data_IF_113647129659
#
_entry.id   IF_113647129659
#
_cell.length_a   1.000
_cell.length_b   1.000
_cell.length_c   1.000
_cell.angle_alpha   90.00
_cell.angle_beta   90.00
_cell.angle_gamma   90.00
#
_symmetry.space_group_name_H-M   'P 1'
#
loop_
_entity.id
_entity.type
_entity.pdbx_description
1 polymer ?
#
# COMPACT_ATOMS: atom_id res chain seq x y z
N UNK A 1 -32.69 51.58 49.22
CA UNK A 1 -33.66 51.45 48.39
C UNK A 1 -33.19 50.50 47.01
N UNK A 2 -34.52 49.98 46.36
CA UNK A 2 -33.66 48.91 45.66
C UNK A 2 -32.97 49.45 44.51
N UNK A 3 -32.38 48.65 43.72
CA UNK A 3 -32.12 47.42 42.46
C UNK A 3 -31.16 46.19 42.59
N UNK A 4 -32.03 45.54 43.20
CA UNK A 4 -31.77 43.98 43.16
C UNK A 4 -31.88 43.32 41.43
N UNK A 5 -31.17 43.29 40.80
CA UNK A 5 -31.63 42.25 39.34
C UNK A 5 -32.42 40.90 39.90
N UNK A 6 -33.37 41.10 38.80
CA UNK A 6 -34.21 39.51 39.36
C UNK A 6 -33.44 38.63 38.89
N UNK A 7 -33.73 37.05 40.14
CA UNK A 7 -33.27 36.15 39.61
C UNK A 7 -33.29 35.27 38.77
N UNK A 8 -34.47 35.93 37.80
CA UNK A 8 -34.34 35.08 36.22
C UNK A 8 -33.67 35.97 35.53
N UNK A 9 -33.41 37.11 35.46
CA UNK A 9 -32.06 38.26 34.25
C UNK A 9 -30.63 37.40 35.17
N UNK A 10 -30.29 36.80 36.32
CA UNK A 10 -28.64 36.62 36.64
C UNK A 10 -28.99 35.27 35.87
N UNK A 11 -30.14 34.38 36.07
CA UNK A 11 -30.20 33.30 35.18
C UNK A 11 -29.68 33.17 33.63
N UNK A 12 -30.34 34.19 33.24
CA UNK A 12 -30.51 34.55 31.89
C UNK A 12 -29.09 34.89 31.33
N UNK A 13 -28.41 35.54 32.26
CA UNK A 13 -27.28 36.34 32.33
C UNK A 13 -25.97 34.93 32.27
N UNK A 14 -26.15 34.02 32.81
CA UNK A 14 -25.89 33.18 33.13
C UNK A 14 -25.15 31.73 32.48
N UNK A 15 -26.61 31.78 31.79
CA UNK A 15 -26.71 30.64 30.47
C UNK A 15 -26.13 31.45 29.04
N UNK A 16 -26.38 33.08 29.06
CA UNK A 16 -26.22 33.51 27.82
C UNK A 16 -24.41 33.58 27.88
N UNK A 17 -23.40 33.50 29.15
CA UNK A 17 -22.44 33.80 29.40
C UNK A 17 -21.54 31.94 28.81
N UNK A 18 -22.60 31.31 29.30
CA UNK A 18 -22.05 29.63 28.95
C UNK A 18 -22.30 29.08 27.56
N UNK A 19 -23.38 30.38 27.04
CA UNK A 19 -23.19 30.31 25.40
C UNK A 19 -22.32 30.58 25.02
N UNK A 20 -21.64 31.86 25.16
CA UNK A 20 -20.57 32.31 24.29
C UNK A 20 -19.09 31.77 25.01
N UNK A 21 -19.11 30.95 25.63
CA UNK A 21 -18.03 30.19 26.49
C UNK A 21 -17.96 28.96 25.38
N UNK A 22 -19.16 28.55 24.83
CA UNK A 22 -19.08 27.36 24.12
C UNK A 22 -18.68 27.47 23.08
N UNK A 23 -18.82 28.81 22.12
CA UNK A 23 -18.36 28.59 20.65
C UNK A 23 -16.90 29.06 20.79
N UNK A 24 -16.43 29.01 21.82
CA UNK A 24 -14.62 30.22 22.01
C UNK A 24 -13.86 28.53 21.67
N UNK A 25 -14.13 27.31 21.65
CA UNK A 25 -13.25 26.23 21.81
C UNK A 25 -13.10 25.43 20.25
N UNK A 26 -13.85 26.20 19.27
CA UNK A 26 -13.59 25.77 17.91
C UNK A 26 -12.91 26.76 17.27
N UNK A 27 -11.82 26.81 17.96
CA UNK A 27 -10.40 27.62 16.94
C UNK A 27 -10.76 27.06 15.43
N UNK A 28 -10.16 27.48 14.84
CA UNK A 28 -10.06 27.04 13.26
C UNK A 28 -8.86 25.64 13.41
N UNK A 29 -9.49 24.56 13.45
CA UNK A 29 -9.04 23.39 12.75
C UNK A 29 -9.07 23.85 11.29
N UNK A 30 -8.13 24.91 10.84
CA UNK A 30 -7.91 24.70 8.98
C UNK A 30 -7.71 23.22 9.28
N UNK A 31 -8.46 21.94 9.00
CA UNK A 31 -8.11 20.89 8.26
C UNK A 31 -7.67 21.50 6.74
N UNK A 32 -6.32 21.28 6.60
CA UNK A 32 -5.26 21.81 5.44
C UNK A 32 -5.69 20.81 4.51
N UNK A 33 -6.60 20.92 3.82
CA UNK A 33 -7.22 20.27 2.74
C UNK A 33 -6.18 20.34 2.04
N UNK A 34 -5.19 19.72 1.90
CA UNK A 34 -4.08 19.44 0.69
C UNK A 34 -5.04 19.24 -0.29
N UNK A 35 -4.49 20.13 -1.26
CA UNK A 35 -5.14 20.94 -2.13
C UNK A 35 -4.55 19.52 -3.22
N UNK A 36 -4.86 18.86 -3.89
CA UNK A 36 -3.94 18.09 -4.47
C UNK A 36 -3.46 18.74 -5.46
N UNK A 37 -1.73 18.40 -5.42
CA UNK A 37 -1.31 19.31 -6.07
C UNK A 37 -1.10 18.72 -7.98
N UNK A 38 -0.50 19.61 -9.24
CA UNK A 38 -0.94 18.44 -10.42
C UNK A 38 -0.27 17.53 -10.61
N UNK A 39 -0.68 16.40 -11.00
CA UNK A 39 -0.21 14.83 -10.92
C UNK A 39 1.17 15.11 -11.66
N UNK A 40 2.21 15.13 -10.79
CA UNK A 40 3.53 14.84 -11.94
C UNK A 40 3.77 14.65 -12.68
N UNK A 41 3.62 13.25 -13.35
CA UNK A 41 3.93 12.25 -13.80
C UNK A 41 2.92 12.78 -15.61
N UNK A 42 3.93 12.58 -16.92
CA UNK A 42 3.31 13.22 -17.92
C UNK A 42 2.72 12.10 -18.78
N UNK A 43 1.96 11.79 -19.97
CA UNK A 43 2.32 10.71 -21.00
C UNK A 43 2.81 11.21 -21.79
N UNK A 44 3.61 9.63 -22.09
CA UNK A 44 4.94 9.45 -22.70
C UNK A 44 5.58 9.46 -22.03
N UNK A 45 6.24 9.72 -20.48
CA UNK A 45 7.28 9.39 -19.87
C UNK A 45 6.80 8.03 -19.29
N UNK A 46 8.16 7.44 -18.88
CA UNK A 46 8.94 6.09 -18.21
C UNK A 46 9.09 6.31 -16.89
N UNK A 47 8.52 5.21 -16.16
CA UNK A 47 8.77 4.66 -14.83
C UNK A 47 8.83 3.65 -14.53
N UNK A 48 10.39 3.31 -14.31
CA UNK A 48 11.02 1.98 -13.85
C UNK A 48 10.77 1.42 -12.54
N UNK A 49 10.46 0.46 -12.12
CA UNK A 49 9.88 -0.51 -10.66
C UNK A 49 11.37 -1.18 -10.15
N UNK A 50 11.98 -0.30 -9.48
CA UNK A 50 13.19 -1.11 -9.30
C UNK A 50 12.24 -1.53 -7.89
N UNK A 51 12.99 -3.02 -7.34
CA UNK A 51 12.60 -3.32 -6.48
C UNK A 51 12.72 -5.12 -6.16
N UNK A 52 11.85 -5.61 -5.29
CA UNK A 52 12.34 -7.31 -5.19
C UNK A 52 11.19 -7.92 -5.59
N UNK A 53 10.89 -9.60 -4.94
CA UNK A 53 9.58 -10.15 -4.94
C UNK A 53 8.74 -9.56 -5.52
N UNK A 54 8.29 -8.79 -4.72
CA UNK A 54 6.96 -7.91 -3.99
C UNK A 54 6.93 -7.12 -5.55
N UNK A 55 8.09 -6.50 -5.90
CA UNK A 55 7.83 -5.69 -7.31
C UNK A 55 8.09 -6.37 -8.60
N UNK A 56 8.69 -8.14 -8.76
CA UNK A 56 8.54 -8.91 -9.77
C UNK A 56 7.12 -9.37 -9.87
N UNK A 57 6.67 -9.86 -8.24
CA UNK A 57 5.04 -10.02 -8.47
C UNK A 57 4.19 -9.21 -9.08
N UNK A 58 4.63 -7.46 -8.59
CA UNK A 58 3.61 -6.61 -9.19
C UNK A 58 3.71 -6.39 -10.72
N UNK A 59 4.87 -7.26 -11.35
CA UNK A 59 4.18 -6.72 -12.89
C UNK A 59 4.28 -8.23 -13.25
N UNK A 60 4.60 -9.53 -12.97
CA UNK A 60 4.15 -10.35 -13.46
C UNK A 60 2.52 -10.88 -13.20
N UNK A 61 1.59 -10.27 -11.98
CA UNK A 61 0.31 -10.44 -11.99
C UNK A 61 -0.26 -9.22 -12.71
N UNK A 62 -0.64 -9.54 -13.36
CA UNK A 62 -2.46 -8.57 -13.91
C UNK A 62 -3.13 -7.33 -12.56
N UNK A 63 -3.46 -8.18 -11.93
CA UNK A 63 -3.38 -7.73 -10.48
C UNK A 63 -2.05 -6.35 -9.86
N UNK A 64 -1.05 -7.06 -10.11
CA UNK A 64 0.15 -6.84 -9.37
C UNK A 64 0.19 -5.20 -9.17
N UNK A 65 0.71 -4.52 -8.18
CA UNK A 65 0.69 -3.27 -7.45
C UNK A 65 1.68 -2.65 -9.12
N UNK A 66 2.46 -2.89 -9.45
CA UNK A 66 2.85 -2.16 -10.62
C UNK A 66 2.30 -2.03 -12.28
N UNK A 67 1.51 -2.94 -12.09
CA UNK A 67 0.36 -3.03 -13.51
C UNK A 67 -1.01 -1.77 -12.91
N UNK A 68 -1.35 -1.75 -11.60
CA UNK A 68 -2.63 -0.82 -10.89
C UNK A 68 -1.97 0.79 -11.16
N UNK A 69 -0.44 0.74 -10.58
CA UNK A 69 0.02 1.96 -10.72
C UNK A 69 -0.21 2.13 -12.50
N UNK A 70 0.39 1.87 -13.58
CA UNK A 70 0.46 1.96 -15.04
C UNK A 70 -1.44 2.26 -14.90
N UNK A 71 -2.03 1.29 -14.89
CA UNK A 71 -3.52 1.29 -15.14
C UNK A 71 -3.96 2.41 -14.70
N UNK A 72 -3.88 2.88 -12.91
CA UNK A 72 -4.48 4.57 -12.16
C UNK A 72 -4.04 5.55 -12.92
N UNK A 73 -2.77 5.88 -13.29
CA UNK A 73 -2.85 7.11 -14.29
C UNK A 73 -3.41 6.86 -16.02
N UNK A 74 -3.72 5.41 -16.46
CA UNK A 74 -4.08 5.83 -17.58
C UNK A 74 -5.58 5.96 -17.63
N UNK A 75 -5.95 5.43 -16.72
CA UNK A 75 -7.68 5.66 -15.97
C UNK A 75 -7.71 7.77 -16.24
N UNK A 76 -6.48 8.29 -15.92
CA UNK A 76 -6.63 9.68 -15.87
C UNK A 76 -5.88 10.19 -17.14
N UNK A 77 -6.07 9.35 -18.54
CA UNK A 77 -5.55 9.60 -19.60
C UNK A 77 -4.07 9.95 -19.74
N UNK A 78 -3.21 9.62 -18.51
CA UNK A 78 -1.45 9.34 -18.73
C UNK A 78 -1.09 8.08 -18.66
N UNK A 79 -0.69 8.07 -19.89
CA UNK A 79 0.00 6.51 -20.80
C UNK A 79 1.67 7.11 -20.02
N UNK A 80 1.64 6.16 -19.44
CA UNK A 80 3.29 6.00 -19.52
C UNK A 80 3.75 4.57 -19.61
N UNK A 81 5.07 4.64 -19.87
CA UNK A 81 6.22 3.07 -20.52
C UNK A 81 6.36 2.82 -18.77
N UNK A 82 5.91 1.29 -18.70
CA UNK A 82 6.39 0.82 -17.44
C UNK A 82 8.07 0.12 -17.82
N UNK A 83 9.07 0.13 -16.97
CA UNK A 83 10.05 -1.06 -17.04
C UNK A 83 10.29 -1.49 -15.76
N UNK A 84 10.04 -2.50 -15.80
CA UNK A 84 10.08 -3.58 -14.68
C UNK A 84 11.43 -3.51 -14.65
N UNK A 85 11.31 -3.63 -13.19
CA UNK A 85 13.07 -4.04 -12.73
C UNK A 85 13.43 -4.36 -11.03
N UNK A 86 12.01 -5.53 -11.11
CA UNK A 86 11.77 -6.50 -9.95
C UNK A 86 12.67 -7.82 -10.13
N UNK A 87 13.29 -8.34 -9.16
CA UNK A 87 13.79 -9.74 -9.07
C UNK A 87 13.93 -10.23 -7.70
N UNK A 88 13.23 -11.33 -7.80
CA UNK A 88 12.71 -12.01 -6.17
C UNK A 88 14.14 -12.22 -5.42
N UNK A 89 13.98 -12.01 -4.06
CA UNK A 89 14.73 -12.36 -3.29
C UNK A 89 16.18 -11.02 -3.34
N UNK A 90 15.96 -9.94 -4.12
CA UNK A 90 16.89 -9.19 -4.10
C UNK A 90 16.78 -8.13 -2.90
N UNK A 91 18.01 -8.17 -2.43
CA UNK A 91 18.78 -7.02 -1.15
C UNK A 91 18.64 -5.40 -1.86
N UNK A 92 19.20 -4.75 -1.13
CA UNK A 92 19.53 -3.57 -2.00
C UNK A 92 21.37 -3.73 -2.30
N UNK A 93 22.16 -4.64 -2.04
CA UNK A 93 23.39 -4.95 -2.49
C UNK A 93 22.96 -5.29 -3.82
N UNK A 94 22.14 -6.47 -4.31
CA UNK A 94 21.77 -6.72 -5.74
C UNK A 94 21.08 -6.09 -6.29
N UNK A 95 20.10 -5.18 -6.13
CA UNK A 95 20.03 -4.04 -6.23
C UNK A 95 20.88 -3.11 -7.23
N UNK A 96 21.72 -2.60 -6.48
CA UNK A 96 22.92 -2.09 -6.09
C UNK A 96 23.69 -1.85 -7.74
N UNK A 97 24.04 -3.31 -7.44
CA UNK A 97 24.83 -4.26 -8.19
C UNK A 97 24.24 -4.08 -10.00
N UNK A 98 23.16 -4.41 -9.90
CA UNK A 98 22.53 -4.69 -11.60
C UNK A 98 21.72 -3.07 -11.72
N UNK A 99 21.91 -1.72 -10.94
CA UNK A 99 21.10 -0.51 -11.22
C UNK A 99 21.24 -0.11 -12.37
N UNK A 100 22.41 -0.22 -12.81
CA UNK A 100 23.12 0.09 -14.41
C UNK A 100 22.36 -0.33 -15.43
N UNK A 101 21.75 -1.75 -15.48
CA UNK A 101 21.60 -2.54 -16.44
C UNK A 101 20.00 -2.27 -16.41
N UNK A 102 19.35 -2.48 -15.35
CA UNK A 102 18.19 -3.08 -15.46
C UNK A 102 17.26 -1.28 -15.26
N UNK A 103 17.91 -0.03 -14.94
CA UNK A 103 17.56 1.01 -14.67
C UNK A 103 17.89 2.45 -15.73
N UNK A 104 19.34 2.41 -15.08
CA UNK A 104 20.08 3.85 -15.70
C UNK A 104 20.40 3.58 -17.34
N UNK A 105 20.78 2.26 -18.07
CA UNK A 105 20.80 2.55 -19.27
C UNK A 105 19.32 2.62 -20.20
N UNK A 106 18.22 2.18 -19.59
CA UNK A 106 16.85 2.71 -20.25
C UNK A 106 16.26 3.89 -20.05
N UNK A 107 17.27 4.87 -18.86
CA UNK A 107 16.83 6.45 -19.21
C UNK A 107 15.24 6.65 -18.74
N UNK A 108 15.31 6.27 -17.73
CA UNK A 108 13.72 6.53 -17.35
C UNK A 108 13.59 7.66 -16.89
N UNK A 109 12.24 8.63 -16.89
CA UNK A 109 12.05 9.58 -16.31
C UNK A 109 11.71 9.44 -14.92
N UNK A 110 11.18 8.61 -14.32
CA UNK A 110 10.68 8.20 -12.82
C UNK A 110 11.30 7.02 -12.46
N UNK A 111 11.77 6.73 -11.34
CA UNK A 111 12.06 5.49 -10.97
C UNK A 111 11.20 5.39 -9.01
N UNK A 112 10.59 4.48 -9.08
CA UNK A 112 10.41 3.77 -7.84
C UNK A 112 10.99 2.65 -7.22
N UNK A 113 11.61 3.18 -5.87
CA UNK A 113 12.91 2.10 -5.24
C UNK A 113 12.03 1.45 -3.99
N UNK A 114 11.32 0.00 -4.04
CA UNK A 114 11.27 -0.46 -3.04
C UNK A 114 11.95 -1.65 -2.65
N UNK A 115 12.95 -1.22 -1.26
CA UNK A 115 13.63 -2.29 -1.13
C UNK A 115 13.61 -2.49 0.57
N UNK A 116 13.79 -3.40 1.09
CA UNK A 116 14.38 -3.17 2.97
C UNK A 116 13.79 -4.62 3.16
N UNK A 117 12.78 -5.68 2.60
CA UNK A 117 12.50 -6.42 3.40
C UNK A 117 12.96 -7.06 3.59
N UNK A 118 13.95 -8.11 2.22
CA UNK A 118 14.66 -8.76 2.24
C UNK A 118 16.06 -8.61 3.02
N UNK A 119 16.53 -7.39 3.13
CA UNK A 119 17.60 -6.81 4.14
C UNK A 119 17.33 -7.44 5.11
N UNK A 120 16.35 -7.34 6.07
CA UNK A 120 15.97 -7.63 7.65
C UNK A 120 15.86 -8.96 7.32
N UNK A 121 14.64 -9.84 6.29
CA UNK A 121 13.97 -10.92 6.34
C UNK A 121 14.85 -12.11 6.55
N UNK A 122 16.09 -11.96 5.69
CA UNK A 122 17.01 -12.85 5.57
C UNK A 122 18.10 -12.66 6.43
N UNK A 123 17.61 -12.22 7.37
CA UNK A 123 18.54 -12.40 8.72
C UNK A 123 20.17 -11.57 8.37
N UNK A 124 20.89 -11.80 9.40
CA UNK A 124 22.43 -11.31 9.00
C UNK A 124 23.22 -11.64 8.33
N UNK A 125 23.05 -13.11 7.48
CA UNK A 125 23.81 -13.71 6.43
C UNK A 125 23.38 -13.52 5.38
N UNK A 126 22.49 -13.48 5.43
CA UNK A 126 21.99 -13.23 3.79
C UNK A 126 21.42 -11.84 3.53
N UNK A 127 21.21 -11.68 4.61
CA UNK A 127 20.46 -9.86 4.56
C UNK A 127 21.09 -9.04 4.77
N UNK A 128 20.99 -7.72 4.50
CA UNK A 128 22.09 -6.28 4.27
C UNK A 128 21.54 -5.68 6.05
N UNK A 129 23.05 -5.46 6.94
CA UNK A 129 22.95 -4.34 7.96
C UNK A 129 22.59 -3.47 8.16
N UNK A 130 21.73 -2.35 8.41
CA UNK A 130 21.63 -1.04 8.56
C UNK A 130 22.80 -0.21 8.00
N UNK A 131 23.33 -0.17 8.30
CA UNK A 131 25.15 0.61 7.71
C UNK A 131 25.48 0.09 6.41
N UNK A 132 25.34 -0.99 5.85
CA UNK A 132 25.64 -1.47 4.63
C UNK A 132 24.62 -1.10 3.76
N UNK A 133 22.96 -1.05 4.41
CA UNK A 133 21.72 -1.11 3.79
C UNK A 133 22.02 0.90 3.03
N UNK A 134 21.89 1.44 4.29
CA UNK A 134 22.00 2.86 4.27
C UNK A 134 23.12 3.42 3.25
N UNK A 135 23.90 2.86 2.88
CA UNK A 135 25.14 2.93 1.69
C UNK A 135 24.53 2.72 0.51
N UNK A 136 24.18 1.49 0.47
CA UNK A 136 23.54 0.94 -0.99
C UNK A 136 22.35 1.43 -1.59
N UNK A 137 21.03 1.72 -0.69
CA UNK A 137 20.26 3.04 -0.87
C UNK A 137 20.92 4.39 -1.85
N UNK A 138 21.52 5.06 -0.82
CA UNK A 138 21.94 6.36 -0.89
C UNK A 138 22.82 6.37 -2.07
N UNK A 139 23.55 5.25 -2.54
CA UNK A 139 24.31 5.05 -3.53
C UNK A 139 23.42 4.75 -4.77
N UNK A 140 22.00 4.10 -4.41
CA UNK A 140 21.25 3.96 -5.53
C UNK A 140 20.65 5.22 -6.06
N UNK A 141 20.22 6.08 -4.94
CA UNK A 141 19.42 7.63 -5.14
C UNK A 141 20.41 8.46 -5.96
N UNK A 142 21.90 8.16 -5.09
CA UNK A 142 22.19 9.34 -6.07
C UNK A 142 22.72 9.31 -7.08
N UNK A 143 23.20 7.91 -7.82
CA UNK A 143 23.56 7.15 -9.35
C UNK A 143 22.10 7.79 -9.83
N UNK A 144 21.07 7.61 -9.55
CA UNK A 144 19.35 7.95 -10.84
C UNK A 144 19.67 9.65 -10.37
N UNK A 145 19.54 9.92 -9.36
CA UNK A 145 19.33 11.46 -9.50
C UNK A 145 20.44 12.03 -11.00
N UNK A 146 22.05 11.74 -10.41
CA UNK A 146 22.84 12.13 -11.26
C UNK A 146 22.71 11.93 -12.65
N UNK A 147 21.77 10.67 -12.79
CA UNK A 147 21.02 10.62 -14.38
C UNK A 147 19.90 11.31 -14.61
N UNK A 148 19.31 12.54 -13.64
CA UNK A 148 18.16 12.66 -14.06
C UNK A 148 16.92 12.13 -13.98
N UNK A 149 17.19 11.39 -13.03
CA UNK A 149 15.65 10.81 -13.02
C UNK A 149 15.06 10.68 -11.66
N UNK A 150 13.42 11.09 -11.59
CA UNK A 150 13.07 11.90 -10.42
C UNK A 150 13.21 10.35 -9.67
N UNK A 151 13.34 10.87 -8.41
CA UNK A 151 13.43 9.16 -7.25
C UNK A 151 12.24 8.99 -6.40
N UNK A 152 11.13 8.19 -6.32
CA UNK A 152 10.04 7.76 -5.41
C UNK A 152 10.25 7.01 -4.24
N UNK A 153 10.97 6.99 -3.30
CA UNK A 153 11.49 5.94 -2.33
C UNK A 153 9.69 5.48 -1.97
N UNK A 154 9.96 3.85 -1.78
CA UNK A 154 8.67 3.39 -0.99
C UNK A 154 10.09 2.86 0.70
N UNK A 155 9.36 3.03 1.58
CA UNK A 155 9.22 2.46 2.59
C UNK A 155 9.04 0.69 2.37
N UNK A 156 9.75 -0.15 3.70
CA UNK A 156 9.84 -1.41 3.75
C UNK A 156 8.19 -1.90 4.33
N UNK A 157 7.46 -2.81 3.13
CA UNK A 157 6.49 -3.33 4.01
C UNK A 157 7.09 -4.56 5.43
N UNK A 158 5.38 -4.83 6.26
CA UNK A 158 5.99 -5.37 7.29
C UNK A 158 5.82 -6.95 7.02
N UNK A 159 6.96 -7.34 8.03
CA UNK A 159 7.39 -8.82 7.34
C UNK A 159 5.85 -9.83 8.80
N UNK A 160 5.43 -10.29 8.20
CA UNK A 160 4.31 -11.42 8.95
C UNK A 160 2.99 -10.28 9.51
N UNK A 161 2.82 -9.04 8.89
CA UNK A 161 1.70 -8.33 9.56
C UNK A 161 1.53 -7.96 10.96
N UNK A 162 2.58 -8.25 11.60
CA UNK A 162 2.30 -7.83 12.86
C UNK A 162 3.39 -6.65 13.11
N UNK A 163 3.16 -5.26 13.42
CA UNK A 163 4.15 -4.43 13.76
C UNK A 163 5.32 -4.35 14.81
N UNK A 164 4.91 -5.48 15.60
CA UNK A 164 5.78 -5.57 17.04
C UNK A 164 6.01 -6.82 17.12
N UNK A 165 6.69 -7.35 16.11
CA UNK A 165 7.48 -8.53 15.88
C UNK A 165 8.60 -8.44 16.02
N UNK A 166 10.04 -8.95 16.18
CA UNK A 166 11.13 -8.67 15.87
C UNK A 166 11.75 -8.32 15.06
N UNK A 167 11.08 -8.70 13.86
CA UNK A 167 11.94 -8.13 12.18
C UNK A 167 11.42 -7.29 11.91
N UNK A 168 10.10 -6.84 12.11
CA UNK A 168 9.50 -5.42 12.03
C UNK A 168 10.41 -4.26 12.98
N UNK A 169 10.66 -4.45 14.22
CA UNK A 169 11.25 -3.76 15.38
C UNK A 169 12.28 -3.43 14.27
N UNK A 170 13.23 -4.25 14.03
CA UNK A 170 14.47 -3.87 12.91
C UNK A 170 14.16 -2.78 11.69
N UNK A 171 12.72 -3.65 11.21
CA UNK A 171 12.57 -3.03 10.00
C UNK A 171 12.21 -1.21 10.02
N UNK A 172 11.57 -0.95 11.69
CA UNK A 172 11.83 0.37 11.76
C UNK A 172 12.65 1.02 11.45
N UNK A 173 13.79 0.43 12.08
CA UNK A 173 14.83 1.60 11.40
C UNK A 173 15.75 1.99 10.29
N UNK A 174 14.82 0.98 9.23
CA UNK A 174 15.64 1.05 7.96
C UNK A 174 14.51 2.12 7.51
N UNK A 175 13.07 2.16 7.28
CA UNK A 175 12.29 2.53 7.34
C UNK A 175 12.40 4.29 7.95
N UNK A 176 12.71 4.31 8.85
CA UNK A 176 12.89 5.94 9.75
C UNK A 176 14.32 6.22 8.37
N UNK A 177 15.13 5.33 8.18
CA UNK A 177 16.24 5.86 7.62
C UNK A 177 15.66 6.29 5.76
N UNK A 178 14.79 5.48 5.23
CA UNK A 178 14.02 5.44 3.95
C UNK A 178 13.37 6.92 3.95
N UNK A 179 13.12 7.84 5.00
CA UNK A 179 12.22 8.52 5.36
C UNK A 179 13.53 9.57 5.34
N UNK A 180 14.25 9.64 6.10
CA UNK A 180 15.44 10.72 6.34
C UNK A 180 15.92 11.03 4.86
N UNK A 181 16.15 9.87 4.04
CA UNK A 181 16.63 9.80 3.12
C UNK A 181 16.26 10.78 1.98
N UNK A 182 14.60 10.24 1.62
CA UNK A 182 13.43 11.09 0.90
C UNK A 182 13.71 12.67 1.52
N UNK A 183 13.67 12.84 2.50
CA UNK A 183 13.80 13.98 2.75
C UNK A 183 14.69 14.79 2.35
N UNK A 184 15.99 14.47 3.12
CA UNK A 184 17.55 14.58 2.89
C UNK A 184 17.51 15.33 1.02
N UNK A 185 17.59 14.11 0.56
CA UNK A 185 17.68 14.09 -1.27
C UNK A 185 16.77 15.01 -1.75
N UNK A 186 15.92 15.35 -1.13
CA UNK A 186 14.30 15.98 -2.28
C UNK A 186 13.91 15.29 -3.27
N UNK A 187 13.77 13.28 -2.47
CA UNK A 187 12.89 12.58 -3.33
C UNK A 187 11.52 12.38 -2.71
N UNK A 188 10.50 11.96 -3.76
CA UNK A 188 9.16 11.92 -2.91
C UNK A 188 9.15 10.53 -2.11
N UNK A 189 8.34 10.05 -1.49
CA UNK A 189 8.06 8.94 -0.66
C UNK A 189 6.98 8.83 -0.28
N UNK A 190 6.84 7.68 -1.11
CA UNK A 190 5.50 6.75 -0.59
C UNK A 190 5.49 5.81 0.18
N UNK A 191 5.12 5.96 1.62
CA UNK A 191 5.34 5.70 2.99
C UNK A 191 4.09 4.30 3.17
N UNK A 192 4.55 3.17 2.20
CA UNK A 192 3.65 2.32 2.02
C UNK A 192 3.72 1.36 3.69
N UNK A 193 4.61 1.24 4.17
CA UNK A 193 4.55 0.68 5.56
C UNK A 193 3.68 1.36 6.45
N UNK A 194 3.90 2.46 6.60
CA UNK A 194 2.81 3.60 7.46
C UNK A 194 1.65 3.23 7.00
N UNK A 195 1.17 3.37 5.68
CA UNK A 195 -0.40 2.95 5.08
C UNK A 195 -1.09 1.63 5.80
N UNK A 196 0.17 0.23 5.33
CA UNK A 196 -0.39 -0.92 5.57
C UNK A 196 -0.52 -1.15 7.12
N UNK A 197 0.28 -0.34 8.40
CA UNK A 197 0.39 -0.16 10.06
C UNK A 197 -1.27 0.23 10.47
N UNK A 198 -1.56 1.07 9.33
CA UNK A 198 -2.70 2.06 9.40
C UNK A 198 -4.11 0.95 9.18
N UNK A 199 -4.23 0.60 7.97
CA UNK A 199 -4.81 -0.46 7.28
C UNK A 199 -4.99 -1.65 8.10
N UNK A 200 -3.90 -2.16 8.87
CA UNK A 200 -3.84 -3.60 9.79
C UNK A 200 -4.96 -2.86 10.97
N UNK A 201 -4.33 -1.72 11.68
CA UNK A 201 -4.97 -1.25 12.99
C UNK A 201 -6.78 -1.13 13.02
N UNK A 202 -6.99 -0.79 11.55
CA UNK A 202 -8.44 -0.48 11.22
C UNK A 202 -9.08 -1.83 11.15
N UNK A 203 -8.31 -2.80 10.32
CA UNK A 203 -9.13 -4.36 10.38
C UNK A 203 -9.08 -5.11 11.81
N UNK A 204 -8.14 -4.37 12.39
CA UNK A 204 -7.76 -5.84 13.84
C UNK A 204 -8.82 -5.34 14.67
N UNK A 205 -10.12 -4.98 14.29
CA UNK A 205 -11.68 -5.16 15.40
C UNK A 205 -12.46 -6.10 14.53
N UNK A 206 -12.10 -6.53 13.10
CA UNK A 206 -13.36 -7.33 12.53
C UNK A 206 -12.71 -8.47 13.18
N UNK A 207 -13.56 -9.41 13.84
CA UNK A 207 -13.82 -11.05 13.93
C UNK A 207 -13.32 -12.11 12.82
N UNK A 208 -12.52 -12.23 12.93
CA UNK A 208 -12.06 -13.77 12.42
C UNK A 208 -11.76 -13.51 10.81
N UNK A 209 -10.93 -12.45 10.52
CA UNK A 209 -10.61 -12.35 9.32
C UNK A 209 -8.88 -13.43 9.46
N UNK A 210 -8.39 -13.48 7.91
CA UNK A 210 -7.66 -14.12 7.98
C UNK A 210 -6.42 -13.63 8.74
N UNK A 211 -5.32 -14.34 9.08
CA UNK A 211 -4.08 -14.32 10.09
C UNK A 211 -3.06 -13.74 8.47
N UNK A 212 -3.59 -13.38 7.26
CA UNK A 212 -2.95 -12.39 6.50
C UNK A 212 -4.10 -11.66 5.94
N UNK A 213 -3.94 -10.26 6.24
CA UNK A 213 -5.17 -9.70 5.85
C UNK A 213 -4.90 -8.88 4.38
N UNK A 214 -3.51 -8.21 3.84
CA UNK A 214 -2.96 -7.54 2.97
C UNK A 214 -1.75 -8.36 2.07
N UNK A 215 -1.51 -9.58 3.06
CA UNK A 215 -0.43 -10.26 2.35
C UNK A 215 -0.83 -11.69 1.76
N UNK A 216 -0.15 -12.36 1.17
CA UNK A 216 -0.51 -14.26 1.02
C UNK A 216 0.43 -15.05 2.02
N UNK A 217 1.30 -14.57 2.41
CA UNK A 217 2.33 -15.12 3.32
C UNK A 217 2.79 -14.36 3.98
N UNK A 218 2.35 -13.46 4.72
CA UNK A 218 3.03 -12.49 5.35
C UNK A 218 3.95 -11.23 4.47
N UNK A 219 4.79 -11.50 3.72
CA UNK A 219 5.16 -10.93 3.02
C UNK A 219 4.71 -10.50 1.31
N UNK A 220 4.04 -10.65 0.91
CA UNK A 220 3.77 -10.39 -0.66
C UNK A 220 2.40 -10.30 -0.63
N UNK A 221 2.18 -9.24 -1.20
CA UNK A 221 0.91 -8.48 -1.21
C UNK A 221 -0.13 -9.59 -1.88
N UNK A 222 -1.38 -9.50 -1.17
CA UNK A 222 -2.72 -10.22 -1.73
C UNK A 222 -3.55 -9.33 -2.52
N UNK A 223 -4.54 -9.05 -3.27
CA UNK A 223 -5.23 -8.17 -3.84
C UNK A 223 -5.36 -6.68 -3.32
N UNK A 224 -6.10 -7.10 -1.61
CA UNK A 224 -5.93 -5.80 -1.13
C UNK A 224 -4.46 -5.16 -0.84
N UNK A 225 -3.53 -5.87 -0.55
CA UNK A 225 -1.99 -4.97 -0.49
C UNK A 225 -1.73 -4.63 -1.62
N UNK A 226 -2.16 -5.41 -3.15
CA UNK A 226 -1.67 -4.52 -4.34
C UNK A 226 -2.24 -3.49 -4.56
N UNK A 227 -3.33 -3.10 -4.28
CA UNK A 227 -4.34 -2.32 -4.23
C UNK A 227 -3.76 -1.17 -3.27
N UNK A 228 -3.41 -0.95 -1.80
CA UNK A 228 -2.94 -0.49 -1.39
C UNK A 228 -1.37 0.43 -1.17
N UNK A 229 -0.80 -0.20 -2.08
CA UNK A 229 0.51 -0.19 -2.44
C UNK A 229 0.30 1.03 -3.60
N UNK A 230 -0.48 0.67 -5.12
CA UNK A 230 -0.67 1.55 -5.78
C UNK A 230 -1.24 2.52 -5.84
N UNK A 231 -2.25 2.95 -4.43
CA UNK A 231 -2.81 3.86 -3.90
C UNK A 231 -1.95 4.59 -3.78
N UNK A 232 -0.76 4.42 -2.63
CA UNK A 232 -0.11 5.30 -2.35
C UNK A 232 0.96 5.85 -2.93
N UNK A 233 1.24 4.76 -3.80
CA UNK A 233 2.20 5.58 -4.78
C UNK A 233 1.62 6.76 -6.11
N UNK A 234 0.18 6.22 -6.30
CA UNK A 234 -0.50 7.22 -6.87
C UNK A 234 -0.80 8.65 -6.19
N UNK A 235 -1.05 8.56 -4.71
CA UNK A 235 -1.01 9.44 -3.89
C UNK A 235 -0.07 10.45 -4.20
N UNK A 236 0.98 9.87 -4.21
CA UNK A 236 2.54 9.96 -4.07
C UNK A 236 2.68 10.96 -5.03
N UNK A 237 2.42 10.97 -5.97
CA UNK A 237 2.55 11.60 -7.40
C UNK A 237 1.49 12.42 -8.19
N UNK A 238 0.35 12.70 -6.88
CA UNK A 238 -0.59 13.91 -6.99
C UNK A 238 -1.92 13.71 -7.12
N UNK A 239 -2.38 12.02 -7.53
CA UNK A 239 -3.51 11.38 -7.84
C UNK A 239 -4.30 12.15 -6.68
N UNK A 240 -5.67 12.84 -6.28
CA UNK A 240 -6.83 12.91 -5.50
C UNK A 240 -7.78 12.10 -5.14
N UNK A 241 -7.90 11.89 -4.18
CA UNK A 241 -9.54 11.08 -3.88
C UNK A 241 -10.52 10.73 -4.96
N UNK A 242 -10.93 11.44 -5.77
CA UNK A 242 -11.59 11.17 -7.17
C UNK A 242 -10.95 10.62 -8.26
N UNK A 243 -10.03 10.31 -8.49
CA UNK A 243 -9.12 10.10 -9.33
C UNK A 243 -8.89 8.61 -8.93
N UNK A 244 -8.25 8.42 -7.29
CA UNK A 244 -8.03 7.04 -7.04
C UNK A 244 -9.22 6.50 -7.18
N UNK A 245 -10.24 6.68 -7.06
CA UNK A 245 -11.56 6.17 -6.58
C UNK A 245 -12.19 5.78 -8.48
N UNK A 246 -11.68 6.66 -9.18
CA UNK A 246 -11.94 6.04 -10.64
C UNK A 246 -11.12 5.35 -10.96
N UNK A 247 -9.60 4.96 -10.80
CA UNK A 247 -8.97 3.96 -10.79
C UNK A 247 -9.44 2.83 -10.49
N UNK A 248 -9.79 2.51 -8.86
CA UNK A 248 -9.91 1.46 -8.48
C UNK A 248 -11.67 0.72 -9.44
N UNK A 249 -12.47 1.64 -9.97
CA UNK A 249 -13.19 1.28 -10.45
C UNK A 249 -12.51 0.32 -11.61
N UNK A 250 -11.81 1.38 -12.59
CA UNK A 250 -11.11 0.48 -13.54
C UNK A 250 -10.27 -0.94 -13.03
N UNK A 251 -9.53 -0.97 -11.60
CA UNK A 251 -8.87 -2.41 -11.32
C UNK A 251 -10.18 -3.24 -10.70
N UNK A 252 -11.42 -3.01 -10.44
CA UNK A 252 -12.28 -3.77 -9.51
C UNK A 252 -12.57 -4.67 -10.81
N UNK A 253 -13.07 -4.29 -11.97
CA UNK A 253 -13.07 -5.32 -13.35
C UNK A 253 -11.81 -5.83 -14.07
N UNK A 254 -10.58 -5.93 -13.75
CA UNK A 254 -9.36 -6.55 -14.50
C UNK A 254 -10.06 -7.80 -14.44
N UNK A 255 -9.97 -8.97 -15.96
CA UNK A 255 -10.49 -10.50 -15.66
C UNK A 255 -9.24 -10.86 -15.54
N UNK A 256 -9.50 -12.10 -14.45
CA UNK A 256 -8.36 -12.51 -14.55
C UNK A 256 -6.87 -12.45 -13.42
N UNK A 257 -7.40 -11.11 -12.48
CA UNK A 257 -6.42 -10.20 -12.39
C UNK A 257 -5.44 -10.85 -11.16
N UNK A 258 -6.21 -12.06 -10.55
CA UNK A 258 -5.25 -12.53 -9.16
C UNK A 258 -5.45 -13.96 -9.16
N UNK A 259 -4.73 -14.60 -9.35
CA UNK A 259 -4.87 -16.07 -8.80
C UNK A 259 -5.41 -16.02 -7.19
N UNK A 260 -6.45 -16.83 -7.40
CA UNK A 260 -6.98 -17.59 -5.71
C UNK A 260 -6.85 -18.78 -5.27
N UNK A 261 -6.99 -19.55 -7.04
CA UNK A 261 -6.29 -20.99 -6.76
C UNK A 261 -5.90 -21.41 -7.62
N UNK A 262 -4.89 -22.79 -8.00
CA UNK A 262 -4.13 -23.05 -8.93
C UNK A 262 -4.60 -23.14 -10.81
N UNK A 263 -6.53 -23.50 -10.25
CA UNK A 263 -6.99 -23.30 -11.91
C UNK A 263 -7.75 -22.30 -11.83
N UNK A 264 -8.27 -21.25 -10.48
CA UNK A 264 -9.10 -20.07 -11.03
C UNK A 264 -8.24 -18.65 -10.51
N UNK A 265 -8.34 -17.85 -11.37
CA UNK A 265 -8.13 -16.53 -11.18
C UNK A 265 -9.64 -15.71 -10.88
N UNK A 266 -9.20 -14.43 -10.11
CA UNK A 266 -10.26 -13.53 -9.94
C UNK A 266 -10.35 -12.14 -10.21
N UNK A 267 -11.27 -11.04 -10.91
CA UNK A 267 -11.13 -10.17 -10.89
C UNK A 267 -11.01 -9.67 -9.12
N UNK A 268 -10.61 -8.37 -8.79
CA UNK A 268 -10.73 -7.40 -7.74
C UNK A 268 -12.04 -8.03 -7.26
N UNK A 269 -13.62 -7.64 -8.13
CA UNK A 269 -14.99 -7.22 -7.94
C UNK A 269 -14.88 -8.78 -7.07
N UNK A 270 -14.71 -9.90 -7.97
CA UNK A 270 -14.90 -11.15 -7.94
C UNK A 270 -14.15 -11.35 -6.05
N UNK A 271 -13.10 -11.60 -6.06
CA UNK A 271 -12.28 -11.29 -5.08
C UNK A 271 -12.58 -10.96 -3.36
N UNK A 272 -13.63 -9.52 -3.85
CA UNK A 272 -13.99 -8.79 -2.70
C UNK A 272 -15.13 -9.60 -2.34
N UNK A 273 -15.93 -10.39 -3.51
CA UNK A 273 -17.35 -10.61 -3.04
C UNK A 273 -17.10 -12.12 -2.57
N UNK A 274 -15.86 -12.67 -2.58
CA UNK A 274 -15.77 -13.79 -2.15
C UNK A 274 -15.10 -13.79 -0.39
N UNK A 275 -14.36 -12.53 -0.09
CA UNK A 275 -14.45 -12.17 1.31
C UNK A 275 -15.39 -11.94 1.56
N UNK A 276 -15.97 -11.45 1.30
CA UNK A 276 -17.58 -10.58 1.80
C UNK A 276 -18.20 -11.77 2.18
N UNK A 277 -18.10 -12.97 1.41
CA UNK A 277 -18.92 -14.23 2.03
C UNK A 277 -18.61 -15.23 3.09
N UNK A 278 -17.25 -14.81 3.16
CA UNK A 278 -16.21 -15.60 3.69
C UNK A 278 -16.42 -14.69 5.37
N UNK A 279 -16.56 -13.73 5.25
CA UNK A 279 -16.80 -12.61 6.34
C UNK A 279 -18.26 -13.02 7.03
N UNK A 280 -19.29 -13.37 6.14
CA UNK A 280 -20.66 -13.26 6.70
C UNK A 280 -20.65 -14.53 7.36
N UNK A 281 -19.70 -15.59 6.71
CA UNK A 281 -19.54 -16.67 7.63
C UNK A 281 -18.56 -17.34 8.47
N UNK A 282 -18.19 -16.19 9.12
CA UNK A 282 -17.34 -15.78 9.91
C UNK A 282 -15.82 -17.01 9.64
N UNK A 283 -15.67 -17.30 8.78
CA UNK A 283 -14.66 -17.83 8.29
C UNK A 283 -13.28 -17.31 7.20
N UNK A 284 -12.36 -17.94 7.26
CA UNK A 284 -11.93 -17.83 6.38
C UNK A 284 -11.97 -17.78 5.11
N UNK A 285 -11.17 -17.31 3.71
CA UNK A 285 -11.70 -17.45 2.13
C UNK A 285 -11.20 -19.09 1.76
N UNK A 286 -10.29 -19.47 2.50
CA UNK A 286 -9.54 -21.20 2.48
C UNK A 286 -10.54 -22.13 3.29
N UNK A 287 -11.16 -21.29 4.23
CA UNK A 287 -12.35 -22.37 4.86
C UNK A 287 -13.55 -22.51 3.56
N UNK A 288 -14.01 -21.38 3.68
CA UNK A 288 -15.12 -21.35 2.59
C UNK A 288 -15.05 -22.31 1.23
N UNK A 289 -13.57 -21.96 0.60
CA UNK A 289 -12.78 -22.65 -0.41
C UNK A 289 -13.36 -24.08 -0.13
N UNK A 290 -13.02 -24.40 1.02
CA UNK A 290 -12.53 -26.42 1.59
C UNK A 290 -13.79 -26.80 1.61
N UNK A 291 -15.10 -25.74 2.34
CA UNK A 291 -16.15 -26.15 2.03
C UNK A 291 -16.75 -26.19 1.15
N UNK A 292 -16.73 -25.85 0.42
CA UNK A 292 -17.58 -25.63 -1.25
C UNK A 292 -16.87 -27.06 -1.84
N UNK A 293 -16.07 -26.98 -1.78
CA UNK A 293 -15.40 -28.35 -2.65
C UNK A 293 -15.94 -29.80 -1.84
N UNK A 294 -15.68 -29.60 -0.49
CA UNK A 294 -16.40 -30.75 0.06
C UNK A 294 -17.84 -30.72 -0.29
N UNK A 295 -18.66 -30.20 -0.16
CA UNK A 295 -19.93 -30.15 -0.91
C UNK A 295 -19.90 -30.49 -2.27
N UNK A 296 -19.09 -30.48 -3.04
CA UNK A 296 -19.08 -30.27 -4.73
C UNK A 296 -18.96 -31.98 -5.00
N UNK A 297 -17.96 -32.60 -4.46
CA UNK A 297 -17.60 -33.78 -4.17
C UNK A 297 -18.28 -34.81 -3.95
N UNK A 298 -19.49 -34.29 -2.45
CA UNK A 298 -20.25 -35.44 -2.11
C UNK A 298 -21.65 -35.41 -3.48
N UNK A 299 -21.33 -34.37 -3.55
CA UNK A 299 -22.38 -34.75 -4.68
C UNK A 299 -22.39 -35.11 -5.71
N UNK A 300 -21.10 -35.40 -6.37
CA UNK A 300 -20.56 -35.94 -7.68
C UNK A 300 -20.34 -37.35 -7.07
N UNK A 301 -20.31 -37.84 -5.94
CA UNK A 301 -19.70 -39.22 -5.68
C UNK A 301 -21.79 -39.51 -5.00
N UNK A 302 -22.21 -39.12 -4.86
CA UNK A 302 -23.51 -39.86 -4.45
C UNK A 302 -24.50 -39.79 -5.91
N UNK A 303 -23.89 -39.52 -6.71
CA UNK A 303 -24.87 -39.64 -8.37
C UNK A 303 -23.78 -40.73 -8.95
N UNK A 304 -23.26 -41.72 -7.83
CA UNK A 304 -22.47 -42.60 -8.62
C UNK A 304 -23.44 -44.00 -8.84
N UNK A 305 -24.04 -44.77 -9.81
CA UNK A 305 -24.74 -45.95 -9.17
C UNK A 305 -24.07 -46.81 -8.71
N UNK A 306 -24.83 -47.92 -7.67
CA UNK A 306 -23.92 -48.94 -7.29
C UNK A 306 -24.20 -49.66 -7.99
N UNK A 307 -22.69 -49.92 -8.28
CA UNK A 307 -22.37 -51.67 -9.02
C UNK A 307 -22.72 -52.79 -8.55
#
# INVERSE_FOLDING_TARGET
>A
MMNGVSPRLALLMRMALMLIAALALAGPWSVAVSVAGPVMVRSGQSIAFLGDSITANGWNERGGYVHLVVLGLAAQGIVVKPIPAGISGNTSKDMLARLQRYVLSKRPDWMTLSCGVNDVWHGPVNGVLLPQYERNITAIVDRAQAAGIHVIILTATLIGENPNNPANRKLARYNAFLRKLADQKNCLLADVGADEIARLTLLAHAPRLNKQLLTMDGVHPNPWGNVMFAKVILRTLGLNHAQLALAQKKWNVIPRAYWFHWSTMLSLKQYNSLRASAARQHCSMDVLLNKALGHALARLLSNTPAR
#
